data_IF_936162312909
#
_entry.id   IF_936162312909
#
_cell.length_a   1.000
_cell.length_b   1.000
_cell.length_c   1.000
_cell.angle_alpha   90.00
_cell.angle_beta   90.00
_cell.angle_gamma   90.00
#
_symmetry.space_group_name_H-M   'P 1'
#
loop_
_entity.id
_entity.type
_entity.pdbx_description
1 polymer ?
#
# COMPACT_ATOMS: atom_id res chain seq x y z
N UNK A 1 42.30 -18.47 6.87
CA UNK A 1 41.42 -17.80 7.68
C UNK A 1 40.21 -18.59 7.65
N UNK A 2 39.55 -18.80 9.22
CA UNK A 2 38.37 -19.45 9.31
C UNK A 2 37.49 -18.29 8.90
N UNK A 3 36.58 -18.71 7.45
CA UNK A 3 35.64 -17.53 7.35
C UNK A 3 34.24 -17.78 8.36
N UNK A 4 34.03 -17.23 9.96
CA UNK A 4 33.01 -17.18 10.14
C UNK A 4 31.50 -17.12 9.57
N UNK A 5 31.15 -18.01 9.32
CA UNK A 5 29.90 -17.72 8.30
C UNK A 5 28.46 -17.68 9.66
N UNK A 6 28.36 -15.69 9.85
CA UNK A 6 27.74 -15.64 10.10
C UNK A 6 25.90 -16.44 10.03
N UNK A 7 25.33 -17.00 10.77
CA UNK A 7 23.92 -16.93 10.42
C UNK A 7 23.27 -16.20 10.59
N UNK A 8 22.14 -16.10 9.72
CA UNK A 8 21.35 -15.31 9.74
C UNK A 8 19.95 -15.92 10.78
N UNK A 9 20.11 -14.37 11.63
CA UNK A 9 19.08 -14.36 12.89
C UNK A 9 17.32 -14.81 12.37
N UNK A 10 16.94 -15.60 12.78
CA UNK A 10 15.62 -15.90 12.33
C UNK A 10 14.83 -15.03 13.24
N UNK A 11 14.16 -14.27 12.42
CA UNK A 11 12.84 -13.49 12.85
C UNK A 11 11.91 -14.06 13.59
N UNK A 12 11.70 -13.78 15.20
CA UNK A 12 10.69 -14.09 16.53
C UNK A 12 8.93 -14.65 15.47
N UNK A 13 8.78 -15.68 16.08
CA UNK A 13 7.38 -15.82 15.58
C UNK A 13 6.26 -14.28 16.28
N UNK A 14 5.50 -14.06 15.31
CA UNK A 14 4.07 -12.92 15.25
C UNK A 14 3.70 -13.49 16.82
N UNK A 15 3.22 -12.35 17.71
CA UNK A 15 2.06 -12.66 18.69
C UNK A 15 1.14 -13.40 18.23
N UNK A 16 0.68 -14.21 18.65
CA UNK A 16 -0.43 -14.97 17.77
C UNK A 16 -1.45 -13.77 18.68
N UNK A 17 -3.01 -14.00 18.20
CA UNK A 17 -4.31 -13.99 18.49
C UNK A 17 -4.56 -14.12 19.96
N UNK A 18 -4.42 -15.14 20.88
CA UNK A 18 -4.74 -16.01 22.31
C UNK A 18 -3.62 -14.80 22.86
N UNK A 19 -2.26 -14.77 22.25
CA UNK A 19 -1.55 -14.22 23.20
C UNK A 19 -1.65 -12.67 23.52
N UNK A 20 -2.26 -12.09 22.58
CA UNK A 20 -3.07 -10.44 22.79
C UNK A 20 -4.49 -10.41 23.44
N UNK A 21 -5.16 -11.46 23.19
CA UNK A 21 -5.89 -11.71 23.99
C UNK A 21 -6.09 -12.04 25.46
N UNK A 22 -5.11 -12.70 26.07
CA UNK A 22 -4.55 -12.95 27.37
C UNK A 22 -3.79 -11.71 27.64
N UNK A 23 -3.20 -10.86 27.06
CA UNK A 23 -2.21 -9.51 27.47
C UNK A 23 -3.05 -9.28 28.44
N UNK A 24 -2.82 -8.48 29.58
CA UNK A 24 -3.35 -7.28 30.06
C UNK A 24 -2.80 -6.02 29.96
N UNK A 25 -1.49 -5.73 29.09
CA UNK A 25 -0.35 -4.87 29.47
C UNK A 25 -1.45 -4.08 27.59
N UNK A 26 -1.14 -2.66 27.82
CA UNK A 26 -1.59 -1.46 26.98
C UNK A 26 -0.72 -0.60 26.94
N UNK A 27 -0.29 0.62 25.42
CA UNK A 27 0.50 1.31 25.94
C UNK A 27 -0.72 2.79 25.50
N UNK A 28 -0.14 3.82 25.77
CA UNK A 28 -0.84 5.12 25.36
C UNK A 28 -0.70 4.72 23.96
N UNK A 29 -1.97 5.79 23.59
CA UNK A 29 -2.06 5.68 22.11
C UNK A 29 -1.08 6.14 21.06
N UNK A 30 -0.74 7.64 21.91
CA UNK A 30 0.66 8.60 21.30
C UNK A 30 1.62 7.70 21.16
N UNK A 31 2.50 6.63 21.76
CA UNK A 31 3.63 6.48 21.85
C UNK A 31 2.93 5.14 20.59
N UNK A 32 2.43 4.75 20.89
CA UNK A 32 2.03 3.33 19.55
C UNK A 32 2.41 4.42 18.35
N UNK A 33 1.81 5.18 17.96
CA UNK A 33 1.78 6.12 17.18
C UNK A 33 3.00 6.70 16.40
N UNK A 34 3.65 7.21 17.90
CA UNK A 34 5.25 7.43 17.35
C UNK A 34 6.38 6.55 17.43
N UNK A 35 5.86 5.34 17.80
CA UNK A 35 6.96 3.97 17.48
C UNK A 35 6.70 3.74 16.35
N UNK A 36 4.94 3.48 15.52
CA UNK A 36 5.10 3.27 13.96
C UNK A 36 5.37 4.23 13.26
N UNK A 37 5.68 5.27 13.30
CA UNK A 37 6.24 6.52 12.67
C UNK A 37 7.96 6.19 12.67
N UNK A 38 7.79 6.20 13.50
CA UNK A 38 9.60 6.28 14.15
C UNK A 38 10.03 5.17 13.16
N UNK A 39 9.56 4.03 13.08
CA UNK A 39 9.91 2.99 12.16
C UNK A 39 9.86 3.22 10.85
N UNK A 40 8.65 3.45 10.45
CA UNK A 40 8.13 4.15 9.13
C UNK A 40 9.42 4.65 8.55
N UNK A 41 9.88 6.44 9.04
CA UNK A 41 10.72 6.69 9.02
C UNK A 41 11.99 6.21 8.46
N UNK A 42 12.33 6.06 9.74
CA UNK A 42 13.56 4.72 9.67
C UNK A 42 13.60 3.90 8.39
N UNK A 43 12.60 3.24 7.97
CA UNK A 43 12.89 2.11 7.01
C UNK A 43 12.92 3.17 5.80
N UNK A 44 12.34 3.90 5.69
CA UNK A 44 12.07 4.60 4.25
C UNK A 44 13.28 5.41 3.98
N UNK A 45 14.05 6.38 5.53
CA UNK A 45 15.16 6.51 5.06
C UNK A 45 16.45 5.78 4.30
N UNK A 46 16.09 4.50 4.81
CA UNK A 46 16.94 3.58 4.49
C UNK A 46 16.74 2.87 2.67
N UNK A 47 15.56 2.66 2.89
CA UNK A 47 15.03 2.68 1.62
C UNK A 47 15.33 3.66 -0.05
N UNK A 48 15.68 4.51 0.33
CA UNK A 48 15.78 5.59 -0.35
C UNK A 48 17.41 5.87 -0.93
N UNK A 49 18.30 5.18 0.32
CA UNK A 49 19.85 5.24 -0.50
C UNK A 49 19.71 3.93 -0.27
N UNK A 50 19.24 2.98 -0.55
CA UNK A 50 19.86 1.69 -0.79
C UNK A 50 20.25 1.17 -1.84
N UNK A 51 21.44 0.76 -2.37
CA UNK A 51 21.89 0.53 -3.24
C UNK A 51 22.20 -0.69 -4.12
N UNK A 52 22.05 -2.11 -2.75
CA UNK A 52 21.96 -3.79 -2.77
C UNK A 52 20.91 -3.99 -3.98
N UNK A 53 20.07 -3.69 -3.67
CA UNK A 53 18.64 -4.35 -4.55
C UNK A 53 18.18 -2.85 -5.30
N UNK A 54 17.49 -2.84 -6.56
CA UNK A 54 16.97 -2.37 -7.45
C UNK A 54 16.34 -1.36 -6.40
N UNK A 55 16.43 -0.15 -6.54
CA UNK A 55 15.25 1.23 -6.04
C UNK A 55 13.81 0.56 -6.91
N UNK A 56 12.70 0.18 -5.75
CA UNK A 56 11.77 -0.16 -6.16
C UNK A 56 11.49 1.33 -6.81
N UNK A 57 10.88 1.17 -8.22
CA UNK A 57 10.54 2.12 -9.21
C UNK A 57 8.89 2.64 -8.06
N UNK A 58 9.23 4.10 -7.83
CA UNK A 58 8.28 4.52 -6.99
C UNK A 58 6.60 4.92 -7.72
N UNK A 59 5.72 3.89 -7.87
CA UNK A 59 4.17 4.18 -8.26
C UNK A 59 3.62 4.91 -7.13
N UNK A 60 3.13 6.05 -6.95
CA UNK A 60 2.19 7.02 -6.47
C UNK A 60 0.89 6.19 -6.20
N UNK A 61 0.88 5.21 -7.56
CA UNK A 61 -0.80 4.57 -6.91
C UNK A 61 -0.41 3.35 -7.34
N UNK A 62 0.82 2.78 -6.46
CA UNK A 62 1.06 1.13 -5.87
C UNK A 62 0.98 1.17 -4.61
N UNK A 63 0.88 0.70 -3.91
CA UNK A 63 0.69 0.44 -1.97
C UNK A 63 1.55 0.04 -1.32
N UNK A 64 2.38 0.82 -1.10
CA UNK A 64 3.85 1.01 -0.53
C UNK A 64 4.36 1.71 0.67
N UNK A 65 4.93 1.38 1.46
CA UNK A 65 4.98 1.78 3.11
C UNK A 65 5.71 3.77 2.61
N UNK A 66 6.20 4.19 1.78
CA UNK A 66 6.10 5.41 1.43
C UNK A 66 4.75 6.09 1.08
N UNK A 67 4.05 5.39 -0.03
CA UNK A 67 2.94 6.30 -0.03
C UNK A 67 1.38 6.01 0.88
N UNK A 68 1.65 4.97 1.85
CA UNK A 68 0.96 4.75 3.27
C UNK A 68 1.57 6.02 4.16
N UNK A 69 2.64 5.93 4.29
CA UNK A 69 3.35 6.77 5.31
C UNK A 69 3.01 8.36 4.82
N UNK A 70 2.98 8.77 3.61
CA UNK A 70 2.72 10.33 3.20
C UNK A 70 1.32 11.02 2.74
N UNK A 71 0.24 9.66 3.06
CA UNK A 71 -1.19 9.89 3.54
C UNK A 71 -1.16 10.09 4.85
N UNK A 72 -0.52 8.92 5.50
CA UNK A 72 -0.92 9.46 6.93
C UNK A 72 -0.24 10.88 7.75
N UNK A 73 0.69 11.21 7.29
CA UNK A 73 1.54 12.38 7.80
C UNK A 73 0.59 13.83 6.75
N UNK A 74 -0.42 13.54 5.91
CA UNK A 74 -0.96 14.61 5.31
C UNK A 74 -2.45 14.43 5.94
N UNK A 75 -2.57 13.28 6.69
CA UNK A 75 -4.13 13.25 7.26
C UNK A 75 -4.99 12.45 6.70
N UNK A 76 -4.47 11.91 5.30
CA UNK A 76 -5.57 11.50 4.57
C UNK A 76 -5.83 10.17 5.02
N UNK A 77 -7.85 10.00 5.52
CA UNK A 77 -7.83 8.81 6.11
C UNK A 77 -7.35 7.52 5.14
N UNK A 78 -7.66 6.48 6.00
CA UNK A 78 -7.50 5.06 5.52
C UNK A 78 -9.36 4.77 4.67
N UNK A 79 -8.77 4.41 3.76
CA UNK A 79 -10.01 3.45 3.13
C UNK A 79 -10.88 2.60 3.72
N UNK A 80 -12.22 2.52 3.91
CA UNK A 80 -12.83 1.79 5.08
C UNK A 80 -12.50 0.78 4.41
N UNK A 81 -12.15 -0.53 5.30
CA UNK A 81 -12.36 -1.68 5.39
C UNK A 81 -13.37 -2.02 5.29
N UNK A 82 -14.04 -3.00 4.07
CA UNK A 82 -15.33 -3.43 3.89
C UNK A 82 -15.94 -4.16 5.61
N UNK A 83 -16.57 -3.44 6.10
CA UNK A 83 -17.33 -3.84 7.18
C UNK A 83 -18.09 -5.64 6.24
N UNK A 84 -17.04 -6.81 6.79
CA UNK A 84 -17.39 -8.20 6.17
C UNK A 84 -18.71 -8.31 6.92
N UNK A 85 -19.92 -7.86 6.28
CA UNK A 85 -21.43 -8.20 6.84
C UNK A 85 -21.29 -10.01 7.16
N UNK A 86 -21.56 -9.74 8.87
CA UNK A 86 -21.58 -11.07 9.28
C UNK A 86 -22.84 -11.64 8.87
N UNK A 87 -22.96 -13.10 8.23
CA UNK A 87 -24.41 -13.23 7.53
C UNK A 87 -25.26 -12.52 7.81
N UNK A 88 -25.79 -12.04 6.98
CA UNK A 88 -27.32 -10.97 7.38
C UNK A 88 -28.11 -9.70 7.16
N UNK A 89 -25.99 -8.68 7.12
CA UNK A 89 -26.68 -7.56 6.40
C UNK A 89 -26.39 -7.15 5.23
N UNK A 90 -27.34 -7.12 4.56
CA UNK A 90 -27.45 -6.57 2.80
C UNK A 90 -26.99 -5.31 2.88
N UNK A 91 -25.77 -4.61 3.17
CA UNK A 91 -25.78 -2.74 3.22
C UNK A 91 -25.54 -2.83 1.47
N UNK A 92 -25.91 -1.99 0.96
CA UNK A 92 -26.12 -1.41 0.10
C UNK A 92 -24.61 -0.70 -0.75
N UNK A 93 -24.47 -0.79 -1.61
CA UNK A 93 -23.14 -0.25 -2.22
C UNK A 93 -23.39 0.94 -2.41
N UNK A 94 -23.04 1.85 -1.19
CA UNK A 94 -22.73 3.33 -0.80
C UNK A 94 -21.42 3.05 -1.61
N UNK A 95 -21.66 4.13 -2.18
CA UNK A 95 -19.80 4.28 -3.04
C UNK A 95 -18.69 4.22 -1.60
N UNK A 96 -18.10 3.68 -1.32
CA UNK A 96 -17.14 3.81 0.07
C UNK A 96 -15.92 4.60 0.40
N UNK A 97 -15.83 5.45 -1.06
CA UNK A 97 -14.81 6.43 -0.91
C UNK A 97 -15.14 7.42 -0.49
N UNK A 98 -16.02 8.07 0.76
CA UNK A 98 -15.66 9.36 0.90
C UNK A 98 -14.22 10.32 0.61
N UNK A 99 -14.03 11.03 0.00
CA UNK A 99 -12.49 11.74 -0.32
C UNK A 99 -12.85 12.59 1.11
N UNK A 100 -12.68 11.98 2.46
CA UNK A 100 -12.47 13.02 3.64
C UNK A 100 -11.75 13.80 3.81
N UNK A 101 -12.13 15.16 3.76
CA UNK A 101 -10.87 16.37 3.92
C UNK A 101 -10.22 15.69 4.40
N UNK A 102 -8.81 16.35 4.37
CA UNK A 102 -7.23 16.30 5.37
C UNK A 102 -7.64 16.24 6.83
N UNK A 103 -7.79 15.33 7.34
CA UNK A 103 -7.71 15.93 8.92
C UNK A 103 -6.73 15.95 9.36
N UNK A 104 -6.84 16.33 10.97
CA UNK A 104 -5.77 17.50 11.62
C UNK A 104 -4.44 16.56 11.83
N UNK A 105 -3.29 16.99 12.31
CA UNK A 105 -2.44 16.39 12.38
C UNK A 105 -1.84 14.54 13.04
N UNK A 106 -0.86 14.19 12.35
CA UNK A 106 -1.14 12.73 12.12
C UNK A 106 -1.01 12.12 14.05
N UNK A 107 -0.58 13.26 14.87
CA UNK A 107 -0.93 12.43 15.86
C UNK A 107 -2.25 12.68 16.85
N UNK A 108 -3.28 13.31 16.33
CA UNK A 108 -3.97 13.87 16.36
C UNK A 108 -5.35 12.94 15.76
N UNK A 109 -4.68 12.49 14.98
CA UNK A 109 -5.69 11.30 14.12
C UNK A 109 -6.13 10.07 14.93
N UNK A 110 -7.24 9.05 14.70
CA UNK A 110 -7.65 7.98 15.62
C UNK A 110 -6.37 6.78 15.43
N UNK A 111 -5.77 6.23 16.63
CA UNK A 111 -5.39 4.60 16.56
C UNK A 111 -5.63 4.21 15.38
N UNK A 112 -6.67 4.18 15.30
CA UNK A 112 -7.51 2.92 13.97
C UNK A 112 -7.06 3.34 12.63
N UNK A 113 -6.57 4.79 12.31
CA UNK A 113 -6.08 4.96 11.15
C UNK A 113 -4.45 4.28 11.00
N UNK A 114 -3.97 3.65 11.96
CA UNK A 114 -2.25 3.20 11.99
C UNK A 114 -2.13 2.04 11.77
N UNK A 115 -3.78 1.44 11.13
CA UNK A 115 -3.74 -0.18 10.81
C UNK A 115 -3.16 -0.50 9.55
N UNK A 116 -3.26 0.11 8.49
CA UNK A 116 -2.99 0.17 6.98
C UNK A 116 -0.78 0.38 7.18
N UNK A 117 -0.56 0.98 7.86
CA UNK A 117 0.79 1.49 8.24
C UNK A 117 1.16 0.29 9.16
N UNK A 118 0.83 0.15 9.86
CA UNK A 118 0.88 -1.24 11.25
C UNK A 118 1.48 -2.49 10.15
N UNK A 119 0.87 -3.12 9.08
CA UNK A 119 0.87 -4.04 8.08
C UNK A 119 1.94 -3.53 7.10
N UNK A 120 1.70 -2.52 7.03
CA UNK A 120 2.58 -2.16 5.43
C UNK A 120 4.11 -2.69 6.38
N UNK A 121 4.15 -1.66 7.67
CA UNK A 121 5.29 -2.03 8.22
C UNK A 121 5.95 -3.35 8.52
N UNK A 122 5.03 -4.27 8.88
CA UNK A 122 5.53 -5.66 9.18
C UNK A 122 5.67 -6.52 7.72
N UNK A 123 5.20 -5.82 6.83
CA UNK A 123 5.76 -6.68 5.25
C UNK A 123 6.63 -6.14 4.63
N UNK A 124 7.46 -5.01 5.18
CA UNK A 124 8.22 -4.34 4.61
C UNK A 124 9.46 -4.70 5.10
N UNK A 125 9.37 -5.13 7.03
CA UNK A 125 10.18 -5.47 7.77
C UNK A 125 10.87 -6.86 7.32
N UNK A 126 9.86 -8.01 6.95
CA UNK A 126 9.73 -9.35 6.67
C UNK A 126 10.74 -9.08 5.58
N UNK A 127 10.12 -8.36 3.99
CA UNK A 127 10.74 -8.39 2.94
C UNK A 127 11.86 -8.44 2.72
N UNK A 128 12.58 -7.35 3.84
CA UNK A 128 13.72 -6.87 3.57
C UNK A 128 14.51 -7.84 4.14
N UNK A 129 13.99 -9.03 5.59
CA UNK A 129 15.26 -9.78 5.97
C UNK A 129 14.77 -10.80 5.13
N UNK A 130 14.08 -11.42 4.50
CA UNK A 130 14.33 -12.03 3.47
C UNK A 130 15.18 -12.03 2.34
N UNK A 131 15.02 -11.04 1.71
CA UNK A 131 15.95 -10.53 0.75
C UNK A 131 17.32 -10.73 1.15
N UNK A 132 17.83 -10.14 2.57
CA UNK A 132 19.14 -9.98 2.71
C UNK A 132 19.73 -11.70 3.01
N UNK A 133 18.33 -12.67 3.62
CA UNK A 133 18.90 -13.64 4.48
C UNK A 133 19.18 -14.47 2.99
N UNK A 134 18.35 -14.29 1.55
CA UNK A 134 18.77 -15.17 0.54
C UNK A 134 20.39 -14.70 -0.07
N UNK A 135 20.56 -13.85 -0.31
CA UNK A 135 21.90 -12.78 -0.26
C UNK A 135 23.06 -13.47 -0.02
N UNK A 136 22.95 -13.37 1.72
CA UNK A 136 23.36 -14.18 2.51
C UNK A 136 24.12 -15.79 2.33
N UNK A 137 22.76 -16.40 2.33
CA UNK A 137 22.87 -17.68 1.62
C UNK A 137 23.71 -18.16 0.54
N UNK A 138 23.51 -17.22 -0.57
CA UNK A 138 23.58 -17.61 -1.94
C UNK A 138 25.49 -16.34 -1.86
N UNK A 139 25.71 -15.93 -0.98
CA UNK A 139 26.87 -15.38 -0.71
C UNK A 139 27.52 -14.52 -1.54
N UNK A 140 26.35 -13.71 -2.08
CA UNK A 140 26.71 -12.58 -2.58
C UNK A 140 27.14 -11.37 -2.35
N UNK A 141 26.70 -11.51 -0.73
CA UNK A 141 27.22 -10.27 0.17
C UNK A 141 27.85 -11.26 1.46
N UNK A 142 28.79 -10.08 2.30
CA UNK A 142 29.15 -10.75 3.53
C UNK A 142 28.19 -9.57 4.34
N UNK A 143 27.96 -10.27 5.67
CA UNK A 143 27.66 -9.61 6.76
C UNK A 143 28.48 -8.33 6.64
N UNK A 144 29.70 -7.96 6.67
CA UNK A 144 30.64 -6.40 6.92
C UNK A 144 30.41 -5.69 5.89
N UNK A 145 29.42 -6.09 4.30
CA UNK A 145 29.21 -5.44 3.46
C UNK A 145 28.16 -4.53 3.86
N UNK A 146 28.29 -2.99 3.33
CA UNK A 146 27.69 -1.84 3.82
C UNK A 146 26.12 -1.77 2.32
N UNK A 147 25.07 -1.59 3.14
CA UNK A 147 24.20 -1.45 2.58
C UNK A 147 24.20 0.09 1.21
N UNK A 148 24.65 0.96 1.87
CA UNK A 148 24.81 2.13 0.56
C UNK A 148 26.26 2.64 1.54
N UNK A 149 27.13 3.59 0.10
CA UNK A 149 28.30 4.20 0.29
C UNK A 149 27.86 5.28 1.87
N UNK A 150 29.25 4.41 3.22
CA UNK A 150 28.75 5.24 4.13
C UNK A 150 27.49 4.71 5.25
N UNK A 151 26.86 3.86 5.03
CA UNK A 151 25.77 3.27 5.68
C UNK A 151 26.19 2.36 6.26
N UNK A 152 25.14 1.65 7.57
CA UNK A 152 25.12 1.01 7.74
C UNK A 152 25.67 -0.48 7.41
N UNK A 153 26.30 -1.85 7.72
CA UNK A 153 26.85 -2.89 7.35
C UNK A 153 25.21 -3.47 7.30
N UNK A 154 25.50 -4.56 6.75
CA UNK A 154 24.22 -5.40 6.22
C UNK A 154 23.80 -6.24 8.15
N UNK A 155 24.82 -6.41 8.88
CA UNK A 155 24.00 -7.40 10.30
C UNK A 155 24.33 -6.12 11.21
N UNK A 156 24.49 -5.07 11.16
CA UNK A 156 24.04 -4.10 11.82
C UNK A 156 22.26 -3.50 11.42
N UNK A 157 22.14 -3.79 10.00
CA UNK A 157 20.47 -3.43 9.51
C UNK A 157 20.17 -4.68 9.87
N UNK A 158 20.24 -6.18 9.67
CA UNK A 158 19.23 -7.39 10.14
C UNK A 158 19.46 -7.14 11.97
N UNK A 159 19.87 -6.84 12.95
CA UNK A 159 19.49 -6.55 14.17
C UNK A 159 18.54 -5.25 14.11
N UNK A 160 18.83 -4.22 13.63
CA UNK A 160 17.96 -3.07 13.36
C UNK A 160 16.32 -4.18 12.77
N UNK A 161 16.39 -4.67 11.54
CA UNK A 161 15.24 -5.04 11.37
C UNK A 161 14.54 -6.18 12.23
N UNK A 162 15.64 -7.08 13.02
CA UNK A 162 15.24 -7.62 14.45
C UNK A 162 14.26 -7.19 15.58
N UNK A 163 15.03 -5.77 15.59
CA UNK A 163 14.57 -4.59 16.67
C UNK A 163 12.88 -4.39 16.69
N UNK A 164 13.39 -3.76 15.19
CA UNK A 164 11.56 -3.03 14.70
C UNK A 164 10.10 -4.73 14.12
N UNK A 165 10.93 -5.13 14.59
CA UNK A 165 10.23 -6.85 14.19
C UNK A 165 9.42 -6.93 16.10
N UNK A 166 10.70 -7.31 16.89
CA UNK A 166 10.44 -7.08 18.03
C UNK A 166 9.07 -6.58 18.76
N UNK A 167 9.41 -4.88 18.66
CA UNK A 167 8.73 -3.38 18.38
C UNK A 167 7.57 -3.51 18.31
N UNK A 168 7.18 -3.75 16.71
CA UNK A 168 6.04 -4.13 16.46
C UNK A 168 5.44 -5.31 17.26
N UNK A 169 6.08 -6.81 17.55
CA UNK A 169 5.25 -7.51 17.93
C UNK A 169 5.02 -7.72 19.67
N UNK A 170 5.41 -6.22 19.85
CA UNK A 170 5.01 -6.08 21.40
C UNK A 170 3.69 -6.40 21.70
N UNK A 171 3.39 -7.15 22.85
CA UNK A 171 1.90 -7.45 22.93
C UNK A 171 1.14 -6.45 23.60
N UNK A 172 1.57 -5.28 24.00
CA UNK A 172 0.93 -4.17 24.93
C UNK A 172 0.45 -3.08 23.43
N UNK A 173 1.47 -2.93 22.42
CA UNK A 173 1.22 -2.28 21.56
C UNK A 173 0.53 -2.88 20.42
N UNK A 174 0.25 -4.25 20.07
CA UNK A 174 -0.91 -4.78 19.29
C UNK A 174 -1.72 -4.83 19.77
N UNK A 175 -2.05 -5.03 21.25
CA UNK A 175 -3.49 -4.96 21.91
C UNK A 175 -4.06 -3.92 21.92
N UNK A 176 -3.56 -2.56 22.59
CA UNK A 176 -3.85 -1.56 22.01
C UNK A 176 -4.53 -1.36 20.48
N UNK A 177 -3.53 -1.68 19.70
CA UNK A 177 -3.95 -1.45 18.37
C UNK A 177 -5.32 -1.88 18.02
N UNK A 178 -5.34 -3.64 18.32
CA UNK A 178 -6.37 -4.18 18.40
C UNK A 178 -7.59 -3.49 18.78
N UNK A 179 -7.61 -3.14 19.77
CA UNK A 179 -8.73 -2.43 20.99
C UNK A 179 -9.09 -1.59 20.33
N UNK A 180 -8.04 -0.94 19.59
CA UNK A 180 -8.73 0.98 19.13
C UNK A 180 -9.26 0.43 17.68
N UNK A 181 -8.86 -0.57 16.91
CA UNK A 181 -9.96 -0.89 15.59
C UNK A 181 -10.94 -1.40 16.21
N UNK A 182 -11.10 -2.19 16.82
CA UNK A 182 -12.37 -2.88 17.57
C UNK A 182 -13.37 -1.75 17.69
N UNK A 183 -12.92 -1.17 18.72
CA UNK A 183 -14.10 -0.11 18.96
C UNK A 183 -14.24 0.86 17.57
N UNK A 184 -13.81 1.27 17.13
CA UNK A 184 -14.42 2.19 15.93
C UNK A 184 -15.14 1.51 14.45
N UNK A 185 -14.62 -0.15 14.89
CA UNK A 185 -15.56 -0.96 13.95
C UNK A 185 -16.92 -1.65 14.69
N UNK A 186 -16.94 -1.13 15.93
CA UNK A 186 -17.93 -1.14 16.98
C UNK A 186 -19.09 0.52 16.73
N UNK A 187 -18.28 1.19 16.79
CA UNK A 187 -18.88 1.93 16.57
C UNK A 187 -19.52 2.51 15.22
N UNK A 188 -19.03 2.01 14.00
CA UNK A 188 -19.31 2.40 12.56
C UNK A 188 -20.65 1.16 12.45
N UNK A 189 -20.24 -0.23 13.38
CA UNK A 189 -21.53 -1.02 13.23
C UNK A 189 -22.62 -0.06 14.13
N UNK A 190 -22.76 0.14 15.20
CA UNK A 190 -23.41 1.16 15.88
C UNK A 190 -23.98 2.16 14.96
N UNK A 191 -23.34 2.85 13.92
CA UNK A 191 -23.86 4.20 13.29
C UNK A 191 -24.31 3.39 11.97
N UNK A 192 -24.45 2.60 11.50
CA UNK A 192 -24.90 1.82 10.47
C UNK A 192 -26.42 1.52 10.77
N UNK A 193 -26.42 0.95 12.54
CA UNK A 193 -27.50 0.64 12.75
C UNK A 193 -28.51 1.94 12.86
N UNK A 194 -27.95 2.87 13.22
CA UNK A 194 -28.66 3.82 13.50
C UNK A 194 -29.17 4.87 12.30
N UNK A 195 -28.59 4.75 11.07
CA UNK A 195 -28.72 5.18 10.19
C UNK A 195 -30.29 4.43 9.27
N UNK A 196 -30.02 3.38 9.62
CA UNK A 196 -30.96 2.21 9.17
C UNK A 196 -32.56 2.49 10.08
N UNK A 197 -32.37 2.86 10.93
CA UNK A 197 -33.22 3.05 12.15
C UNK A 197 -33.85 4.56 11.20
N UNK A 198 -33.30 6.03 11.08
CA UNK A 198 -33.54 7.09 10.39
C UNK A 198 -34.27 7.11 9.56
N UNK A 199 -33.64 5.90 8.62
CA UNK A 199 -34.69 5.73 7.22
C UNK A 199 -35.80 4.60 7.29
N UNK A 200 -36.13 4.09 8.46
CA UNK A 200 -37.47 3.30 8.49
C UNK A 200 -37.09 1.74 8.39
N UNK A 201 -36.04 1.75 8.01
CA UNK A 201 -35.90 0.01 7.55
C UNK A 201 -35.77 -0.86 8.15
N UNK A 202 -35.53 -0.55 9.79
CA UNK A 202 -36.08 -1.20 11.00
C UNK A 202 -36.80 -1.16 12.01
N UNK A 203 -37.70 -1.41 12.99
CA UNK A 203 -38.70 -1.21 13.72
C UNK A 203 -38.11 -0.86 15.36
N UNK A 204 -38.81 -0.31 15.89
CA UNK A 204 -37.82 0.15 17.18
C UNK A 204 -37.70 -1.35 18.18
N UNK A 205 -38.47 -2.54 17.86
CA UNK A 205 -37.96 -3.39 18.65
C UNK A 205 -36.84 -4.39 17.89
N UNK A 206 -36.27 -4.27 16.51
CA UNK A 206 -35.52 -4.96 16.37
C UNK A 206 -34.03 -3.42 16.16
N UNK A 207 -34.38 -2.23 16.02
CA UNK A 207 -33.25 -1.62 17.29
C UNK A 207 -32.75 -2.32 18.31
N UNK A 208 -33.96 -1.85 19.25
CA UNK A 208 -33.28 -2.37 20.84
C UNK A 208 -32.63 -3.67 20.53
N UNK A 209 -33.05 -5.02 20.02
CA UNK A 209 -32.70 -6.22 19.71
C UNK A 209 -31.18 -6.38 19.16
N UNK A 210 -30.71 -5.32 18.04
CA UNK A 210 -29.71 -5.11 17.38
C UNK A 210 -28.27 -4.63 18.43
N UNK A 211 -28.09 -3.53 19.31
CA UNK A 211 -27.90 -2.48 19.78
C UNK A 211 -27.50 -3.61 20.96
N UNK A 212 -28.57 -4.38 22.02
CA UNK A 212 -28.12 -5.53 22.84
C UNK A 212 -27.49 -6.68 22.11
N UNK A 213 -27.44 -6.87 20.81
CA UNK A 213 -26.63 -8.15 20.16
C UNK A 213 -25.00 -7.24 20.25
N UNK A 214 -25.12 -6.47 19.89
CA UNK A 214 -24.04 -5.50 19.22
C UNK A 214 -22.97 -5.53 20.59
N UNK A 215 -23.58 -5.16 22.22
CA UNK A 215 -23.28 -4.91 23.26
C UNK A 215 -22.56 -6.27 23.42
N UNK A 216 -23.25 -6.72 23.88
CA UNK A 216 -23.42 -8.59 24.17
C UNK A 216 -22.40 -9.01 23.42
N UNK A 217 -22.26 -9.12 21.65
CA UNK A 217 -21.01 -9.15 21.27
C UNK A 217 -19.79 -8.56 21.04
N UNK A 218 -19.78 -7.27 21.72
CA UNK A 218 -18.79 -6.59 20.96
C UNK A 218 -17.34 -7.07 21.07
N UNK A 219 -17.29 -8.28 22.09
CA UNK A 219 -15.68 -8.74 21.87
C UNK A 219 -15.88 -9.55 20.82
N UNK A 220 -16.29 -9.95 20.17
CA UNK A 220 -16.72 -10.63 18.93
C UNK A 220 -16.21 -10.26 17.76
N UNK A 221 -16.69 -8.85 17.73
CA UNK A 221 -15.65 -7.79 16.48
C UNK A 221 -14.71 -8.12 16.31
N UNK A 222 -13.77 -8.70 15.68
CA UNK A 222 -12.61 -8.51 15.22
C UNK A 222 -12.14 -7.09 14.99
N UNK A 223 -10.59 -7.18 15.99
CA UNK A 223 -9.87 -5.59 15.65
C UNK A 223 -9.32 -6.00 14.62
N UNK A 224 -7.89 -5.99 14.76
CA UNK A 224 -6.73 -6.61 13.98
C UNK A 224 -7.07 -7.83 13.15
N UNK A 225 -6.80 -7.80 11.86
CA UNK A 225 -6.67 -8.68 10.84
C UNK A 225 -5.53 -9.51 10.62
N UNK A 226 -5.58 -10.61 11.30
CA UNK A 226 -4.94 -11.69 11.49
C UNK A 226 -4.42 -12.83 10.13
N UNK A 227 -4.10 -12.28 9.24
CA UNK A 227 -3.37 -12.39 7.65
C UNK A 227 -2.49 -13.47 8.09
N UNK A 228 -2.91 -14.91 7.35
CA UNK A 228 -2.41 -15.82 7.98
C UNK A 228 -0.70 -15.89 7.82
N UNK A 229 -0.07 -16.80 8.98
CA UNK A 229 1.76 -15.97 9.04
C UNK A 229 2.05 -14.74 9.05
N UNK A 230 1.17 -13.80 8.66
CA UNK A 230 2.09 -12.14 8.92
C UNK A 230 3.03 -12.43 7.37
N UNK A 231 2.32 -13.34 6.37
CA UNK A 231 2.98 -13.72 5.00
C UNK A 231 3.19 -12.27 4.08
N UNK A 232 4.16 -11.55 3.76
CA UNK A 232 4.41 -10.90 3.05
C UNK A 232 3.51 -10.14 1.71
N UNK A 233 3.53 -11.60 0.79
CA UNK A 233 2.40 -11.30 -0.13
C UNK A 233 0.87 -11.35 0.21
N UNK A 234 0.54 -11.98 1.28
CA UNK A 234 -0.75 -11.69 1.53
C UNK A 234 -0.97 -10.13 1.72
N UNK A 235 -0.59 -9.80 3.28
CA UNK A 235 -0.29 -8.41 3.67
C UNK A 235 -0.87 -7.66 2.18
N UNK A 236 0.40 -8.01 1.24
CA UNK A 236 0.54 -6.71 -0.03
C UNK A 236 -0.75 -7.11 -0.98
N UNK A 237 -1.37 -7.93 -1.36
CA UNK A 237 -2.87 -8.32 -2.07
C UNK A 237 -4.30 -7.66 -0.71
N UNK A 238 -4.09 -7.90 0.61
CA UNK A 238 -4.98 -7.37 1.38
C UNK A 238 -4.99 -5.52 1.25
N UNK A 239 -4.11 -4.98 1.61
CA UNK A 239 -3.82 -3.62 1.10
C UNK A 239 -4.00 -3.27 -0.47
N UNK A 240 -3.59 -4.07 -1.19
CA UNK A 240 -3.52 -3.66 -2.48
C UNK A 240 -5.25 -3.53 -3.09
N UNK A 241 -6.08 -4.70 -2.49
CA UNK A 241 -7.29 -4.51 -2.70
C UNK A 241 -7.93 -3.28 -2.21
N UNK A 242 -7.85 -3.10 -1.03
CA UNK A 242 -8.47 -2.16 -0.15
C UNK A 242 -7.89 -0.63 -0.45
N UNK A 243 -7.03 -0.76 -1.46
CA UNK A 243 -6.73 0.88 -1.85
C UNK A 243 -6.83 0.69 -2.99
N UNK A 244 -7.28 -0.81 -4.24
CA UNK A 244 -7.60 -0.35 -5.63
C UNK A 244 -8.91 0.12 -6.14
N UNK A 245 -9.86 0.53 -5.38
CA UNK A 245 -10.64 1.68 -6.33
C UNK A 245 -9.97 3.18 -6.03
N UNK A 246 -9.80 3.18 -4.78
CA UNK A 246 -9.40 4.56 -4.20
C UNK A 246 -8.36 5.14 -5.23
N UNK A 247 -7.60 4.10 -5.10
CA UNK A 247 -5.91 4.48 -6.56
C UNK A 247 -6.36 4.70 -7.88
N UNK A 248 -7.17 3.91 -7.96
CA UNK A 248 -7.94 3.98 -9.36
C UNK A 248 -8.82 5.64 -9.51
N UNK A 249 -9.86 5.64 -8.22
CA UNK A 249 -10.42 7.43 -8.60
C UNK A 249 -9.07 8.21 -8.76
N UNK A 250 -8.36 7.81 -7.86
CA UNK A 250 -7.11 9.28 -8.05
C UNK A 250 -6.40 9.41 -9.42
N UNK A 251 -5.62 8.58 -9.47
CA UNK A 251 -5.27 8.09 -11.09
C UNK A 251 -6.41 8.72 -12.39
N UNK A 252 -7.79 8.19 -12.00
CA UNK A 252 -8.44 8.75 -13.24
C UNK A 252 -8.53 10.51 -13.06
N UNK A 253 -9.43 11.07 -11.88
CA UNK A 253 -8.76 12.42 -11.35
C UNK A 253 -7.82 13.27 -11.69
N UNK A 254 -6.21 12.76 -12.21
CA UNK A 254 -4.97 13.21 -12.33
C UNK A 254 -4.98 13.41 -13.97
N UNK A 255 -5.52 12.31 -14.71
CA UNK A 255 -5.46 12.20 -15.99
C UNK A 255 -6.70 13.36 -16.39
N UNK A 256 -7.86 13.32 -15.91
CA UNK A 256 -8.74 14.79 -16.06
C UNK A 256 -8.42 15.75 -16.49
N UNK A 257 -7.77 16.28 -14.82
CA UNK A 257 -7.11 17.48 -14.74
C UNK A 257 -6.10 17.62 -15.97
N UNK A 258 -5.10 17.19 -16.48
CA UNK A 258 -4.09 16.84 -17.33
C UNK A 258 -5.36 17.40 -18.52
N UNK A 259 -5.91 16.52 -19.32
CA UNK A 259 -6.94 16.91 -20.68
C UNK A 259 -7.26 17.57 -20.36
N UNK A 260 -8.00 18.72 -19.37
CA UNK A 260 -9.10 19.84 -19.14
C UNK A 260 -7.69 21.10 -19.07
N UNK A 261 -6.51 20.95 -18.96
CA UNK A 261 -4.93 21.74 -19.05
C UNK A 261 -4.85 21.69 -20.24
N UNK A 262 -4.42 20.95 -21.18
CA UNK A 262 -4.23 20.97 -22.49
C UNK A 262 -5.18 21.93 -23.12
N UNK A 263 -6.75 21.27 -23.07
CA UNK A 263 -7.81 21.53 -23.68
C UNK A 263 -7.81 23.15 -23.57
N UNK A 264 -7.59 23.44 -22.30
CA UNK A 264 -7.73 25.47 -21.94
C UNK A 264 -6.56 26.19 -22.64
N UNK A 265 -5.36 25.40 -22.84
CA UNK A 265 -4.11 25.71 -23.27
C UNK A 265 -4.69 25.84 -24.77
N UNK A 266 -5.07 24.99 -25.68
CA UNK A 266 -5.52 24.71 -27.15
C UNK A 266 -6.87 25.88 -27.34
N UNK A 267 -7.53 26.27 -26.68
CA UNK A 267 -8.70 27.20 -26.84
C UNK A 267 -8.35 28.89 -26.71
N UNK A 268 -6.91 28.68 -25.92
CA UNK A 268 -6.34 30.00 -25.75
C UNK A 268 -5.57 30.01 -26.56
N UNK A 269 -5.14 29.76 -27.23
CA UNK A 269 -4.22 29.55 -28.74
C UNK A 269 -4.87 29.88 -29.80
N UNK A 270 -6.11 29.61 -30.19
CA UNK A 270 -6.95 29.40 -30.99
C UNK A 270 -7.58 31.33 -30.69
N UNK A 271 -8.02 31.22 -30.18
CA UNK A 271 -8.80 32.72 -29.71
C UNK A 271 -7.72 33.61 -30.02
N UNK A 272 -6.51 33.75 -29.31
CA UNK A 272 -5.54 34.48 -29.43
C UNK A 272 -5.28 34.69 -31.41
N UNK A 273 -5.14 33.24 -31.87
CA UNK A 273 -5.12 33.60 -33.46
C UNK A 273 -6.63 34.46 -34.32
N UNK A 274 -7.28 34.17 -33.75
CA UNK A 274 -9.06 34.95 -34.51
C UNK A 274 -8.67 36.19 -33.44
N UNK A 275 -7.95 36.95 -32.38
CA UNK A 275 -7.82 38.44 -32.50
C UNK A 275 -6.70 38.50 -33.21
N UNK A 276 -5.77 37.93 -33.68
CA UNK A 276 -4.99 38.17 -34.19
C UNK A 276 -5.10 38.59 -36.58
N UNK A 277 -6.22 37.61 -36.64
CA UNK A 277 -6.16 37.98 -37.63
C UNK A 277 -7.63 38.82 -38.02
N UNK A 278 -8.62 38.92 -36.59
CA UNK A 278 -9.65 40.29 -36.50
C UNK A 278 -9.05 41.39 -36.33
N UNK A 279 -8.56 41.72 -36.14
CA UNK A 279 -7.26 42.82 -35.84
C UNK A 279 -6.38 42.96 -37.38
N UNK A 280 -6.30 42.31 -38.21
CA UNK A 280 -5.61 42.23 -39.43
C UNK A 280 -6.59 43.14 -40.93
N UNK A 281 -7.88 43.24 -40.79
CA UNK A 281 -8.89 43.41 -41.83
C UNK A 281 -9.27 45.40 -41.25
N UNK A 282 -8.78 46.15 -40.26
CA UNK A 282 -9.32 47.14 -40.04
C UNK A 282 -8.01 48.38 -40.39
N UNK A 283 -7.48 47.90 -41.32
CA UNK A 283 -6.21 49.41 -41.55
C UNK A 283 -5.74 49.62 -42.97
N UNK A 284 -6.80 50.18 -43.74
CA UNK A 284 -6.20 50.20 -44.93
C UNK A 284 -5.33 51.77 -44.52
N UNK A 285 -4.69 51.54 -45.18
CA UNK A 285 -3.95 52.64 -45.53
C UNK A 285 -2.32 52.90 -44.79
N UNK A 286 -1.29 52.21 -45.38
CA UNK A 286 -0.12 52.87 -44.87
C UNK A 286 1.06 52.35 -43.70
N UNK A 287 1.64 50.98 -44.30
CA UNK A 287 2.95 50.68 -43.72
C UNK A 287 3.78 50.34 -45.17
N UNK A 288 5.22 50.74 -45.20
CA UNK A 288 5.95 49.85 -46.41
C UNK A 288 6.88 49.67 -44.95
N UNK A 289 7.51 48.05 -45.66
CA UNK A 289 8.81 47.60 -45.40
C UNK A 289 9.50 47.05 -44.03
N UNK A 290 8.47 46.15 -43.75
CA UNK A 290 8.69 45.23 -42.04
C UNK A 290 8.75 43.95 -42.73
N UNK A 291 7.99 43.35 -43.81
CA UNK A 291 8.18 42.36 -44.05
C UNK A 291 8.62 40.76 -44.19
N UNK A 292 10.05 40.99 -43.91
CA UNK A 292 11.40 40.03 -44.22
C UNK A 292 11.42 39.16 -42.44
N UNK A 293 10.69 39.40 -41.57
CA UNK A 293 11.07 39.11 -40.18
C UNK A 293 10.43 38.01 -39.63
N UNK A 294 8.76 38.20 -40.30
CA UNK A 294 7.79 37.12 -39.52
C UNK A 294 7.56 35.90 -40.23
N UNK A 295 8.20 35.64 -41.19
CA UNK A 295 7.91 34.46 -42.13
C UNK A 295 9.24 33.73 -40.92
N UNK A 296 9.78 33.92 -40.79
CA UNK A 296 11.22 33.08 -40.15
C UNK A 296 10.98 32.59 -38.54
N UNK A 297 9.60 32.82 -38.02
CA UNK A 297 8.92 32.46 -36.43
C UNK A 297 7.87 31.52 -37.31
N UNK A 298 7.21 31.68 -38.06
CA UNK A 298 6.21 30.31 -38.58
C UNK A 298 6.60 29.18 -39.07
N UNK A 299 7.32 29.31 -39.77
CA UNK A 299 8.06 28.01 -40.32
C UNK A 299 8.66 26.79 -39.43
N UNK A 300 9.12 27.69 -38.00
CA UNK A 300 9.92 26.86 -37.25
C UNK A 300 9.16 25.81 -36.37
N UNK A 301 7.65 26.90 -35.69
CA UNK A 301 6.55 25.90 -34.64
C UNK A 301 5.79 25.15 -35.60
N UNK A 302 5.41 24.95 -36.99
CA UNK A 302 4.86 24.00 -37.91
C UNK A 302 5.95 22.94 -38.02
N UNK A 303 7.40 22.84 -37.71
CA UNK A 303 8.35 21.52 -37.99
C UNK A 303 8.49 21.59 -36.85
N UNK A 304 8.23 21.73 -35.60
CA UNK A 304 8.25 21.08 -34.39
C UNK A 304 6.95 20.72 -34.00
N UNK A 305 5.51 21.21 -34.78
CA UNK A 305 4.14 19.94 -34.26
C UNK A 305 4.42 18.59 -35.31
N UNK A 306 4.90 19.34 -36.31
CA UNK A 306 4.84 17.51 -37.65
C UNK A 306 5.70 16.85 -36.99
N UNK A 307 6.58 17.40 -36.17
CA UNK A 307 7.81 16.17 -35.85
C UNK A 307 7.06 15.20 -34.74
N UNK A 308 6.32 16.06 -33.75
CA UNK A 308 5.83 15.51 -32.78
C UNK A 308 4.54 14.50 -32.69
N UNK A 309 3.60 15.08 -34.05
CA UNK A 309 2.53 13.56 -33.69
C UNK A 309 3.61 12.51 -35.17
N UNK A 310 4.53 12.97 -36.22
CA UNK A 310 5.03 11.51 -36.14
C UNK A 310 5.42 10.94 -35.63
N UNK A 311 5.78 11.25 -33.86
CA UNK A 311 6.40 10.42 -33.12
C UNK A 311 5.70 10.16 -32.09
N UNK A 312 4.27 10.35 -32.10
CA UNK A 312 3.22 9.75 -31.47
C UNK A 312 2.70 8.56 -32.18
N UNK A 313 2.70 8.40 -33.17
CA UNK A 313 1.84 7.33 -34.31
C UNK A 313 3.14 6.25 -33.95
N UNK A 314 4.25 6.59 -33.73
CA UNK A 314 5.12 5.39 -33.84
C UNK A 314 5.51 4.38 -32.66
N UNK A 315 4.74 5.32 -31.63
CA UNK A 315 4.61 4.71 -29.89
C UNK A 315 3.78 3.94 -29.84
N UNK A 316 2.45 3.73 -30.01
CA UNK A 316 1.81 3.26 -29.80
C UNK A 316 1.31 1.44 -30.77
N UNK A 317 2.43 0.95 -30.94
CA UNK A 317 2.51 -0.64 -31.51
C UNK A 317 3.33 -1.28 -30.97
N UNK A 318 3.38 -1.17 -29.66
CA UNK A 318 4.37 -2.24 -29.07
C UNK A 318 3.90 -2.80 -27.68
N UNK A 319 2.38 -2.95 -27.62
CA UNK A 319 1.65 -3.48 -26.59
C UNK A 319 0.14 -4.81 -27.33
N UNK A 320 1.93 -5.05 -27.74
CA UNK A 320 0.95 -6.57 -28.73
C UNK A 320 1.28 -7.75 -27.79
N UNK A 321 -0.28 -7.96 -27.49
CA UNK A 321 -0.70 -9.39 -26.51
C UNK A 321 0.51 -10.50 -26.38
N UNK A 322 1.36 -10.52 -25.59
CA UNK A 322 1.89 -11.79 -25.15
C UNK A 322 0.79 -13.12 -24.88
N UNK A 323 0.73 -13.65 -25.98
CA UNK A 323 -0.23 -14.62 -25.52
C UNK A 323 0.47 -15.46 -24.31
N UNK A 324 0.24 -15.54 -22.95
CA UNK A 324 0.74 -16.36 -22.47
C UNK A 324 0.30 -17.62 -22.26
N UNK A 325 0.25 -18.34 -22.99
CA UNK A 325 0.21 -19.94 -23.29
C UNK A 325 0.54 -20.48 -21.99
N UNK A 326 -0.02 -21.71 -21.96
CA UNK A 326 -0.51 -22.37 -20.45
C UNK A 326 1.52 -23.26 -20.21
N UNK A 327 1.92 -22.65 -19.46
CA UNK A 327 3.18 -23.56 -18.51
C UNK A 327 2.81 -24.57 -17.58
N UNK A 328 2.53 -25.48 -18.22
CA UNK A 328 2.16 -27.01 -17.57
C UNK A 328 3.74 -27.54 -17.76
N UNK A 329 4.02 -27.51 -16.32
CA UNK A 329 5.17 -27.56 -15.36
C UNK A 329 4.75 -29.40 -15.04
N UNK A 330 5.83 -30.00 -15.70
CA UNK A 330 6.02 -31.41 -15.36
C UNK A 330 5.94 -31.45 -14.31
N UNK A 331 5.55 -32.14 -13.52
CA UNK A 331 5.72 -32.79 -12.14
C UNK A 331 6.27 -33.84 -12.23
N UNK A 332 7.78 -33.97 -11.59
CA UNK A 332 8.68 -35.54 -11.28
C UNK A 332 7.23 -36.33 -10.48
N UNK A 333 6.92 -37.44 -10.83
CA UNK A 333 6.18 -38.61 -10.04
C UNK A 333 7.53 -39.31 -9.71
N UNK A 334 7.79 -38.73 -8.08
CA UNK A 334 8.73 -39.89 -7.43
C UNK A 334 7.90 -40.14 -6.56
N UNK A 335 8.19 -41.57 -6.68
CA UNK A 335 7.37 -43.09 -5.95
C UNK A 335 8.13 -42.62 -4.25
N UNK A 336 7.20 -42.80 -3.25
CA UNK A 336 8.01 -43.32 -1.97
C UNK A 336 8.27 -44.46 -1.93
N UNK A 337 9.30 -45.37 -1.70
CA UNK A 337 9.60 -46.58 -1.37
C UNK A 337 9.11 -46.55 -0.19
N UNK A 338 7.99 -47.78 0.32
CA UNK A 338 8.12 -48.10 2.14
C UNK A 338 8.80 -49.28 2.18
N UNK A 339 9.49 -48.93 2.92
CA UNK A 339 10.65 -50.03 3.67
C UNK A 339 9.95 -49.91 5.33
N UNK A 340 9.06 -51.07 5.21
CA UNK A 340 8.73 -51.21 6.47
C UNK A 340 9.06 -52.73 7.12
N UNK A 341 10.16 -52.43 7.98
CA UNK A 341 10.99 -53.15 8.60
C UNK A 341 10.09 -53.84 10.14
N UNK A 342 9.37 -55.16 10.05
CA UNK A 342 9.13 -55.60 11.30
C UNK A 342 10.25 -56.66 11.92
N UNK A 343 10.85 -55.79 12.68
CA UNK A 343 11.10 -57.22 14.21
C UNK A 343 10.28 -57.96 14.61
N UNK A 344 10.21 -58.88 14.79
CA UNK A 344 9.50 -60.45 15.98
C UNK A 344 10.73 -60.17 16.82
N UNK A 345 9.85 -59.96 18.17
CA UNK A 345 11.03 -60.61 19.15
C UNK A 345 9.67 -61.49 20.14
N UNK A 346 9.64 -63.02 19.68
CA UNK A 346 9.36 -63.99 20.68
C UNK A 346 9.66 -63.67 22.40
N UNK A 347 8.03 -64.08 22.75
CA UNK A 347 8.44 -64.72 24.00
C UNK A 347 9.40 -66.05 24.76
N UNK A 348 9.80 -65.64 26.06
CA UNK A 348 10.24 -67.00 27.14
C UNK A 348 10.34 -66.55 28.07
N UNK A 349 9.35 -66.48 29.60
CA UNK A 349 9.30 -67.39 30.41
C UNK A 349 11.06 -67.50 30.98
N UNK A 350 10.92 -68.23 32.45
CA UNK A 350 10.04 -68.27 33.39
C UNK A 350 9.77 -67.16 34.45
#
# INVERSE_FOLDING_TARGET
MQSTTIRPIPLRIAASQADISACNQTYPADAVKSTLLSISHSLLATESRLTLWQQPTFDRFSVSLRMLHDRFERGCPAPSSPIVPQSGYTSSPQSPYQVSTPQTTPMTGSLSDCEDMYYALLWTIQSHHQVLTVRLENTFNVPSDTLYFGGPTISEFFTTLCRFWNDLNDLGLVKTLDEAIRSVRIARIHDSIMAQWERGDIRERQLAALLSDLDRQGHTVKGLAWINGWAPSMIAAELGEKYRALLEAEKAGMKGKKKKKVNNNDLRYDSRMEDMLENHDSSDERWPAKANKVQSYGKQTRNTMARKERNWDNGQDQDRDVDMGPFSVAIPSGTPSSGVTATPHDAQDP
#
